data_IF_261174700448
#
_entry.id   IF_261174700448
#
_cell.length_a   1.000
_cell.length_b   1.000
_cell.length_c   1.000
_cell.angle_alpha   90.00
_cell.angle_beta   90.00
_cell.angle_gamma   90.00
#
_symmetry.space_group_name_H-M   'P 1'
#
loop_
_entity.id
_entity.type
_entity.pdbx_description
1 polymer ?
#
# COMPACT_ATOMS: atom_id res chain seq x y z
N UNK A 1 -15.55 -20.45 0.89
CA UNK A 1 -15.44 -18.85 0.59
C UNK A 1 -14.43 -17.90 -0.18
N UNK A 2 -13.19 -18.28 -0.22
CA UNK A 2 -12.45 -18.23 -1.43
C UNK A 2 -12.95 -18.51 -2.43
N UNK A 3 -13.89 -19.20 -3.30
CA UNK A 3 -14.51 -19.36 -4.64
C UNK A 3 -15.97 -19.05 -4.62
N UNK A 4 -16.63 -18.38 -3.17
CA UNK A 4 -17.63 -17.67 -3.35
C UNK A 4 -18.58 -18.22 -2.59
N UNK A 5 -18.36 -19.46 -2.28
CA UNK A 5 -19.23 -19.79 -0.94
C UNK A 5 -20.07 -19.10 -0.22
N UNK A 6 -21.38 -18.91 0.53
CA UNK A 6 -21.76 -18.08 0.88
C UNK A 6 -22.51 -19.20 2.44
N UNK A 7 -22.76 -19.92 2.14
CA UNK A 7 -23.52 -20.75 3.06
C UNK A 7 -22.54 -22.30 2.76
N UNK A 8 -21.97 -23.11 4.21
CA UNK A 8 -21.17 -24.17 4.82
C UNK A 8 -21.96 -24.84 5.49
N UNK A 9 -22.12 -25.92 4.69
CA UNK A 9 -23.42 -27.05 5.96
C UNK A 9 -22.14 -28.53 5.88
N UNK A 10 -22.12 -28.65 7.24
CA UNK A 10 -21.50 -30.14 7.46
C UNK A 10 -22.13 -30.46 8.90
N UNK A 11 -21.57 -31.69 8.67
CA UNK A 11 -22.60 -32.89 9.83
C UNK A 11 -21.97 -32.82 11.07
N UNK A 12 -22.11 -32.82 12.06
CA UNK A 12 -21.95 -32.21 13.48
C UNK A 12 -22.62 -33.47 14.37
N UNK A 13 -21.25 -33.74 15.19
CA UNK A 13 -21.61 -34.75 16.38
C UNK A 13 -21.12 -34.18 17.31
N UNK A 14 -21.71 -35.01 18.69
CA UNK A 14 -20.76 -34.63 19.81
C UNK A 14 -20.00 -35.28 20.11
N UNK A 15 -19.96 -36.68 19.53
CA UNK A 15 -18.93 -37.46 20.04
C UNK A 15 -18.75 -38.57 18.72
N UNK A 16 -17.50 -38.53 18.01
CA UNK A 16 -17.01 -39.17 17.28
C UNK A 16 -17.03 -40.92 17.03
N UNK A 17 -17.01 -41.28 18.49
CA UNK A 17 -17.02 -42.51 18.38
C UNK A 17 -17.93 -43.39 18.62
N UNK A 18 -18.93 -42.46 18.83
CA UNK A 18 -20.16 -43.22 18.69
C UNK A 18 -20.71 -43.91 17.43
N UNK A 19 -21.64 -44.91 17.49
CA UNK A 19 -21.60 -46.00 16.05
C UNK A 19 -22.62 -44.97 15.03
N UNK A 20 -21.99 -45.86 13.95
CA UNK A 20 -23.06 -44.97 12.64
C UNK A 20 -22.38 -44.39 11.60
N UNK A 21 -22.69 -43.99 10.76
CA UNK A 21 -22.07 -43.86 9.47
C UNK A 21 -21.59 -42.39 9.39
N UNK A 22 -21.82 -41.42 10.26
CA UNK A 22 -21.95 -40.08 9.95
C UNK A 22 -20.71 -39.61 11.32
N UNK A 23 -21.07 -40.18 12.22
CA UNK A 23 -20.23 -39.77 13.69
C UNK A 23 -18.62 -39.44 12.93
N UNK A 24 -18.13 -40.48 12.92
CA UNK A 24 -16.65 -40.30 12.77
C UNK A 24 -15.93 -39.45 11.80
N UNK A 25 -16.60 -38.78 10.68
CA UNK A 25 -16.33 -37.70 9.58
C UNK A 25 -16.75 -36.35 9.83
N UNK A 26 -18.26 -36.58 10.99
CA UNK A 26 -18.84 -35.24 11.11
C UNK A 26 -17.61 -34.34 12.45
N UNK A 27 -17.84 -32.66 11.84
CA UNK A 27 -17.24 -31.66 12.78
C UNK A 27 -17.30 -32.09 14.72
N UNK A 28 -17.45 -32.02 15.47
CA UNK A 28 -17.51 -31.86 16.72
C UNK A 28 -17.11 -30.88 17.23
N UNK A 29 -17.16 -30.44 18.51
CA UNK A 29 -17.06 -28.95 19.09
C UNK A 29 -15.67 -28.03 18.46
N UNK A 30 -14.46 -28.84 18.86
CA UNK A 30 -13.27 -28.28 18.88
C UNK A 30 -13.08 -28.39 16.87
N UNK A 31 -13.18 -29.15 16.19
CA UNK A 31 -13.44 -28.93 14.82
C UNK A 31 -14.13 -27.61 14.20
N UNK A 32 -15.28 -27.29 15.25
CA UNK A 32 -16.32 -26.39 14.34
C UNK A 32 -15.46 -24.83 15.14
N UNK A 33 -14.77 -24.88 16.32
CA UNK A 33 -14.20 -23.88 16.79
C UNK A 33 -12.64 -23.15 15.73
N UNK A 34 -12.26 -24.49 15.26
CA UNK A 34 -11.00 -24.50 14.54
C UNK A 34 -11.78 -23.84 13.42
N UNK A 35 -12.60 -24.56 12.62
CA UNK A 35 -13.25 -23.75 11.33
C UNK A 35 -13.78 -22.62 10.78
N UNK A 36 -14.46 -22.32 12.61
CA UNK A 36 -14.62 -20.44 12.46
C UNK A 36 -13.77 -19.89 12.44
N UNK A 37 -12.14 -19.96 13.40
CA UNK A 37 -11.58 -19.37 13.20
C UNK A 37 -10.46 -19.34 11.61
N UNK A 38 -10.65 -20.43 11.08
CA UNK A 38 -10.03 -20.45 9.80
C UNK A 38 -10.86 -19.67 8.73
N UNK A 39 -12.25 -19.51 8.88
CA UNK A 39 -12.97 -18.89 8.12
C UNK A 39 -12.40 -17.30 8.30
N UNK A 40 -12.68 -16.67 9.48
CA UNK A 40 -12.32 -15.37 9.75
C UNK A 40 -10.52 -14.87 9.44
N UNK A 41 -9.75 -15.78 9.92
CA UNK A 41 -8.43 -15.62 8.95
C UNK A 41 -8.47 -15.44 7.58
N UNK A 42 -9.27 -16.30 6.64
CA UNK A 42 -9.25 -15.73 5.39
C UNK A 42 -9.96 -15.18 4.96
N UNK A 43 -10.88 -14.53 6.06
CA UNK A 43 -11.87 -13.33 5.09
C UNK A 43 -10.45 -12.16 5.56
N UNK A 44 -9.86 -12.09 6.63
CA UNK A 44 -9.07 -10.65 7.00
C UNK A 44 -7.56 -10.97 5.53
N UNK A 45 -7.10 -12.06 5.27
CA UNK A 45 -6.37 -12.37 4.44
C UNK A 45 -6.45 -12.10 2.82
N UNK A 46 -8.43 -12.16 2.55
CA UNK A 46 -8.46 -11.81 1.48
C UNK A 46 -8.77 -10.11 0.98
N UNK A 47 -8.73 -9.15 2.43
CA UNK A 47 -8.92 -7.96 2.31
C UNK A 47 -9.83 -7.35 2.00
N UNK A 48 -9.68 -6.32 1.24
CA UNK A 48 -10.18 -5.18 0.28
C UNK A 48 -10.12 -5.31 -1.07
N UNK A 49 -10.75 -5.21 -2.30
CA UNK A 49 -10.39 -5.41 -4.06
C UNK A 49 -9.68 -3.72 -3.71
N UNK A 50 -10.09 -3.05 -3.29
CA UNK A 50 -9.65 -0.99 -3.38
C UNK A 50 -8.13 -1.62 -2.69
N UNK A 51 -7.44 -1.04 -3.24
CA UNK A 51 -5.52 -0.59 -3.04
C UNK A 51 -5.48 0.63 -2.51
N UNK A 52 -5.92 0.60 -1.24
CA UNK A 52 -5.48 2.17 -0.46
C UNK A 52 -4.19 2.00 0.47
N UNK A 53 -3.81 3.49 0.53
CA UNK A 53 -2.55 3.42 1.36
C UNK A 53 -2.97 3.65 3.04
N UNK A 54 -2.64 2.81 3.82
CA UNK A 54 -3.02 2.40 5.39
C UNK A 54 -2.36 3.28 5.80
N UNK A 55 -3.02 3.86 7.02
CA UNK A 55 -2.49 4.89 7.98
C UNK A 55 -0.89 4.59 8.76
N UNK A 56 -0.74 3.05 8.29
CA UNK A 56 -0.11 2.64 9.20
C UNK A 56 1.28 2.54 8.41
N UNK A 57 1.25 2.82 7.03
CA UNK A 57 2.32 2.99 5.80
C UNK A 57 2.68 4.48 5.54
N UNK A 58 1.67 5.38 6.51
CA UNK A 58 2.27 6.99 6.22
C UNK A 58 2.95 7.37 6.33
N UNK A 59 3.81 6.82 7.87
CA UNK A 59 5.33 7.01 7.97
C UNK A 59 6.16 6.55 7.11
N UNK A 60 6.31 4.95 6.78
CA UNK A 60 7.31 4.84 5.73
C UNK A 60 6.92 5.13 4.05
N UNK A 61 5.93 5.66 4.28
CA UNK A 61 5.81 6.33 2.89
C UNK A 61 6.06 7.89 2.73
N UNK A 62 6.20 8.29 3.71
CA UNK A 62 6.98 9.68 3.58
C UNK A 62 8.28 9.74 3.90
N UNK A 63 9.20 8.67 4.58
CA UNK A 63 10.37 8.74 4.81
C UNK A 63 11.28 7.94 3.69
N UNK A 64 10.16 6.78 2.89
CA UNK A 64 11.03 6.12 1.79
C UNK A 64 11.14 6.37 0.24
N UNK A 65 9.97 7.20 -0.04
CA UNK A 65 9.34 7.76 -1.13
C UNK A 65 10.76 8.73 -1.60
N UNK A 66 10.88 9.05 -2.57
CA UNK A 66 12.00 10.13 -3.39
C UNK A 66 10.79 11.33 -3.64
N UNK A 67 11.32 12.59 -3.44
CA UNK A 67 10.88 13.56 -4.15
C UNK A 67 11.87 14.14 -5.44
N UNK A 68 11.69 14.98 -6.37
CA UNK A 68 12.49 16.08 -7.34
C UNK A 68 13.20 16.71 -6.49
N UNK A 69 14.75 16.30 -6.52
CA UNK A 69 15.61 17.77 -5.73
C UNK A 69 16.73 18.45 -6.90
N UNK A 70 16.76 19.40 -6.68
CA UNK A 70 18.20 20.42 -7.40
C UNK A 70 19.53 19.61 -7.77
N UNK A 71 20.04 19.02 -8.48
CA UNK A 71 21.30 18.47 -8.44
C UNK A 71 22.12 19.49 -8.89
N UNK A 72 21.97 20.63 -8.98
CA UNK A 72 22.68 22.03 -9.05
C UNK A 72 22.51 23.12 -8.12
N UNK A 73 22.33 24.53 -8.30
CA UNK A 73 21.71 25.98 -8.13
C UNK A 73 21.03 26.21 -9.05
N UNK A 74 19.72 26.29 -9.30
CA UNK A 74 18.73 26.85 -10.10
C UNK A 74 18.37 27.96 -9.90
N UNK A 75 18.45 29.48 -10.93
CA UNK A 75 18.30 30.51 -10.67
C UNK A 75 17.11 30.97 -10.56
N UNK A 76 16.41 31.68 -10.27
CA UNK A 76 15.22 32.35 -10.69
C UNK A 76 15.61 32.71 -12.25
N UNK A 77 14.19 32.57 -12.86
CA UNK A 77 14.40 32.59 -14.26
C UNK A 77 14.81 31.38 -15.12
N UNK A 78 15.17 30.53 -14.69
CA UNK A 78 15.68 28.89 -15.42
C UNK A 78 14.86 28.11 -15.73
N UNK A 79 14.46 27.39 -16.67
CA UNK A 79 14.21 26.59 -17.52
C UNK A 79 14.55 25.65 -16.83
N UNK A 80 13.71 24.91 -16.19
CA UNK A 80 14.27 23.36 -15.73
C UNK A 80 14.54 22.77 -16.95
N UNK A 81 15.54 21.59 -16.77
CA UNK A 81 16.25 20.74 -18.05
C UNK A 81 16.27 19.16 -16.91
N UNK A 82 16.56 18.30 -17.54
CA UNK A 82 16.37 17.36 -16.56
C UNK A 82 18.11 17.31 -16.11
N UNK A 83 18.60 17.26 -16.51
CA UNK A 83 19.94 17.65 -15.64
C UNK A 83 19.82 18.32 -14.75
N UNK A 84 19.12 19.24 -14.23
CA UNK A 84 18.92 20.03 -13.05
C UNK A 84 18.07 19.16 -12.06
N UNK A 85 17.64 18.01 -12.08
CA UNK A 85 16.86 17.01 -11.69
C UNK A 85 17.79 15.66 -11.04
N UNK A 86 17.64 15.44 -9.65
CA UNK A 86 18.09 14.08 -9.28
C UNK A 86 16.87 13.70 -8.26
N UNK A 87 16.68 12.48 -7.92
CA UNK A 87 15.63 11.76 -6.90
C UNK A 87 16.18 11.18 -5.60
N UNK A 88 15.89 12.31 -4.44
CA UNK A 88 16.26 11.50 -3.12
C UNK A 88 14.98 11.29 -2.41
N UNK A 89 15.59 10.95 -0.93
CA UNK A 89 14.83 10.89 0.43
C UNK A 89 14.44 12.34 0.75
N UNK A 90 13.33 12.64 1.61
CA UNK A 90 12.15 12.00 1.53
C UNK A 90 11.29 12.38 0.81
N UNK A 91 10.01 11.68 0.89
CA UNK A 91 9.17 12.12 -0.32
C UNK A 91 8.00 13.31 0.11
N UNK A 92 8.59 14.84 0.52
CA UNK A 92 7.70 15.51 0.79
C UNK A 92 7.29 16.45 0.09
N UNK A 93 8.28 16.77 -1.12
CA UNK A 93 7.93 17.27 -2.26
C UNK A 93 7.50 16.65 -3.52
N UNK A 94 7.94 17.42 -4.35
CA UNK A 94 7.12 16.93 -5.87
C UNK A 94 7.66 15.34 -6.23
N UNK A 95 6.79 14.60 -6.60
CA UNK A 95 6.83 12.76 -6.75
C UNK A 95 7.94 12.48 -8.44
N UNK A 96 8.85 12.28 -8.35
CA UNK A 96 9.41 11.50 -9.04
C UNK A 96 8.27 11.28 -10.43
N UNK A 97 7.64 10.74 -10.11
CA UNK A 97 6.70 10.55 -11.42
C UNK A 97 6.03 11.73 -12.08
N UNK A 98 6.11 12.80 -11.44
CA UNK A 98 5.60 14.23 -12.40
C UNK A 98 7.00 15.14 -12.68
N UNK A 99 7.96 14.46 -13.25
CA UNK A 99 9.31 15.03 -13.95
C UNK A 99 8.77 15.25 -15.00
N UNK A 100 7.92 15.19 -15.90
CA UNK A 100 7.60 15.61 -17.39
C UNK A 100 6.77 16.59 -16.74
N UNK A 101 6.12 16.86 -15.91
CA UNK A 101 5.39 18.21 -15.71
C UNK A 101 6.24 19.34 -14.98
N UNK A 102 7.51 18.90 -14.79
CA UNK A 102 8.29 19.94 -13.80
C UNK A 102 9.24 20.61 -15.01
N UNK A 103 9.64 19.60 -16.05
CA UNK A 103 10.65 19.63 -17.29
C UNK A 103 10.13 21.18 -17.66
N UNK A 104 10.95 22.15 -18.60
CA UNK A 104 10.29 23.07 -18.84
C UNK A 104 9.39 24.42 -18.22
N UNK A 105 9.54 23.99 -16.94
CA UNK A 105 9.02 25.17 -16.49
C UNK A 105 9.86 26.00 -15.21
N UNK A 106 9.44 27.44 -15.40
CA UNK A 106 10.54 28.60 -15.08
C UNK A 106 10.25 28.62 -13.86
N UNK A 107 11.75 28.91 -13.18
CA UNK A 107 11.89 29.13 -11.55
C UNK A 107 11.72 30.47 -11.02
N UNK A 108 10.48 30.73 -10.53
CA UNK A 108 10.22 31.31 -9.46
C UNK A 108 11.39 32.27 -8.07
N UNK A 109 12.06 31.62 -7.74
CA UNK A 109 12.54 31.42 -6.48
C UNK A 109 13.96 30.65 -6.64
N UNK A 110 14.91 31.17 -6.32
CA UNK A 110 16.31 30.32 -6.29
C UNK A 110 16.08 28.79 -5.61
N UNK A 111 16.93 27.43 -5.83
CA UNK A 111 17.11 26.57 -5.19
C UNK A 111 18.38 26.70 -5.22
N UNK A 112 18.92 26.07 -4.03
CA UNK A 112 19.58 25.21 -3.99
C UNK A 112 20.17 24.52 -4.37
N UNK A 113 21.37 23.88 -4.76
CA UNK A 113 21.69 22.21 -4.82
C UNK A 113 21.08 21.22 -3.74
N UNK A 114 20.50 20.30 -4.05
CA UNK A 114 19.71 19.65 -3.04
C UNK A 114 18.67 19.89 -2.08
N UNK A 115 18.27 20.83 -2.58
CA UNK A 115 16.79 21.19 -1.86
C UNK A 115 16.06 20.59 -3.01
N UNK A 116 14.96 20.31 -2.16
CA UNK A 116 13.74 19.83 -2.42
C UNK A 116 12.68 20.90 -3.43
N UNK A 117 12.38 19.85 -4.57
CA UNK A 117 11.73 20.89 -5.08
C UNK A 117 9.94 20.85 -4.60
N UNK A 118 9.57 22.55 -4.76
CA UNK A 118 7.88 22.51 -4.48
C UNK A 118 7.12 23.20 -5.66
N UNK A 119 5.98 22.91 -5.82
CA UNK A 119 5.32 23.44 -6.58
C UNK A 119 5.67 25.09 -6.51
N UNK A 120 5.07 25.77 -5.64
CA UNK A 120 5.54 27.03 -5.10
C UNK A 120 6.42 27.64 -5.84
N UNK A 121 7.58 27.18 -5.88
CA UNK A 121 8.91 28.02 -6.62
C UNK A 121 9.25 27.85 -8.14
N UNK A 122 8.25 27.21 -8.71
CA UNK A 122 7.95 26.67 -10.28
C UNK A 122 6.56 26.99 -10.81
N UNK A 123 6.59 26.84 -11.93
CA UNK A 123 5.41 27.54 -13.06
C UNK A 123 5.07 26.80 -14.05
#
# INVERSE_FOLDING_TARGET
TLLGAEILEKHFTHNKALPGNDHYHAMDWQDLIRFRQLLEETQDVLGEFDKRVLASEEIARLNARRSIVAARVIRKGDIVSPGDLEFKRPGTGISPAQVDDVIGKEVHDEIAKDEILMWEKIK
#
